data_IF_830260235219
#
_entry.id   IF_830260235219
#
_cell.length_a   1.000
_cell.length_b   1.000
_cell.length_c   1.000
_cell.angle_alpha   90.00
_cell.angle_beta   90.00
_cell.angle_gamma   90.00
#
_symmetry.space_group_name_H-M   'P 1'
#
loop_
_entity.id
_entity.type
_entity.pdbx_description
1 polymer ?
#
# COMPACT_ATOMS: atom_id res chain seq x y z
N UNK A 1 23.81 -13.77 -11.37
CA UNK A 1 21.77 -13.99 -10.83
C UNK A 1 21.35 -13.12 -11.34
N UNK A 2 20.33 -13.56 -12.17
CA UNK A 2 19.14 -12.92 -12.47
C UNK A 2 18.86 -12.43 -10.89
N UNK A 3 18.05 -11.29 -11.12
CA UNK A 3 17.49 -10.44 -9.99
C UNK A 3 16.29 -10.90 -10.17
N UNK A 4 15.90 -11.67 -9.01
CA UNK A 4 13.90 -11.75 -9.43
C UNK A 4 13.27 -10.86 -9.03
N UNK A 5 13.22 -9.70 -9.84
CA UNK A 5 12.81 -8.28 -9.84
C UNK A 5 11.48 -8.48 -9.34
N UNK A 6 10.51 -9.19 -8.23
CA UNK A 6 8.75 -8.61 -8.58
C UNK A 6 8.24 -7.36 -8.82
N UNK A 7 8.65 -6.61 -10.05
CA UNK A 7 8.19 -5.81 -10.36
C UNK A 7 6.62 -5.38 -10.34
N UNK A 8 6.22 -3.93 -10.04
CA UNK A 8 4.60 -4.58 -9.94
C UNK A 8 3.75 -4.94 -11.15
N UNK A 9 4.24 -5.40 -12.08
CA UNK A 9 3.95 -5.57 -13.52
C UNK A 9 3.49 -7.47 -12.12
N UNK A 10 4.46 -8.39 -11.65
CA UNK A 10 4.32 -9.18 -10.74
C UNK A 10 3.45 -9.59 -9.85
N UNK A 11 3.03 -8.16 -9.20
CA UNK A 11 1.90 -8.27 -8.01
C UNK A 11 1.01 -7.58 -8.64
N UNK A 12 0.78 -7.24 -10.20
CA UNK A 12 -0.29 -7.15 -10.85
C UNK A 12 -0.96 -8.82 -11.43
N UNK A 13 -0.40 -9.34 -12.30
CA UNK A 13 -0.04 -10.62 -12.23
C UNK A 13 -0.69 -11.97 -11.34
N UNK A 14 0.05 -11.18 -10.16
CA UNK A 14 -0.63 -12.43 -9.07
C UNK A 14 -2.14 -12.07 -8.73
N UNK A 15 -1.87 -10.65 -8.61
CA UNK A 15 -3.62 -9.82 -8.06
C UNK A 15 -4.31 -10.58 -9.06
N UNK A 16 -3.85 -10.64 -10.44
CA UNK A 16 -4.80 -11.12 -11.47
C UNK A 16 -5.31 -12.47 -11.26
N UNK A 17 -4.68 -13.45 -10.81
CA UNK A 17 -4.78 -15.21 -10.78
C UNK A 17 -6.19 -14.89 -9.63
N UNK A 18 -6.08 -13.83 -8.19
CA UNK A 18 -7.54 -13.77 -7.67
C UNK A 18 -8.70 -13.25 -7.85
N UNK A 19 -8.45 -12.52 -9.28
CA UNK A 19 -9.96 -11.97 -10.36
C UNK A 19 -9.62 -10.56 -9.73
N UNK A 20 -8.61 -10.40 -9.29
CA UNK A 20 -8.65 -8.59 -9.87
C UNK A 20 -7.58 -8.40 -11.29
N UNK A 21 -9.24 -7.44 -12.22
CA UNK A 21 -8.90 -7.09 -13.48
C UNK A 21 -8.07 -5.79 -13.62
N UNK A 22 -6.88 -5.83 -13.84
CA UNK A 22 -5.89 -5.04 -14.62
C UNK A 22 -5.66 -4.88 -15.82
N UNK A 23 -5.44 -3.67 -16.52
CA UNK A 23 -5.13 -3.47 -18.41
C UNK A 23 -3.61 -4.11 -18.75
N UNK A 24 -4.17 -5.83 -18.95
CA UNK A 24 -3.41 -6.35 -19.36
C UNK A 24 -2.12 -6.22 -20.97
N UNK A 25 -3.41 -5.97 -21.50
CA UNK A 25 -3.39 -6.19 -23.25
C UNK A 25 -3.59 -5.28 -23.99
N UNK A 26 -3.82 -4.68 -24.98
CA UNK A 26 -4.01 -3.93 -25.61
C UNK A 26 -5.49 -4.24 -27.17
N UNK A 27 -5.40 -5.87 -26.86
CA UNK A 27 -6.76 -6.55 -27.71
C UNK A 27 -8.04 -6.24 -27.20
N UNK A 28 -8.52 -5.76 -27.47
CA UNK A 28 -10.16 -5.83 -27.02
C UNK A 28 -10.48 -7.50 -26.17
N UNK A 29 -9.96 -8.59 -27.42
CA UNK A 29 -10.95 -9.58 -26.81
C UNK A 29 -9.79 -10.34 -25.87
N UNK A 30 -9.11 -10.35 -25.67
CA UNK A 30 -8.33 -10.57 -24.59
C UNK A 30 -8.46 -9.82 -23.14
N UNK A 31 -9.05 -8.27 -23.23
CA UNK A 31 -9.39 -7.47 -22.11
C UNK A 31 -10.67 -8.39 -22.07
N UNK A 32 -11.39 -8.25 -23.11
CA UNK A 32 -12.87 -9.20 -22.84
C UNK A 32 -12.90 -10.61 -21.78
N UNK A 33 -11.86 -11.41 -22.44
CA UNK A 33 -11.83 -12.49 -21.52
C UNK A 33 -11.83 -12.40 -20.29
N UNK A 34 -10.35 -11.71 -20.24
CA UNK A 34 -9.94 -11.52 -18.37
C UNK A 34 -10.89 -10.97 -17.45
N UNK A 35 -11.70 -10.30 -18.26
CA UNK A 35 -12.80 -9.01 -17.25
C UNK A 35 -13.67 -10.38 -17.29
N UNK A 36 -14.81 -11.10 -17.90
CA UNK A 36 -15.21 -12.43 -17.78
C UNK A 36 -14.67 -13.20 -16.53
N UNK A 37 -13.45 -13.82 -17.13
CA UNK A 37 -12.64 -14.96 -16.31
C UNK A 37 -12.67 -13.93 -14.47
N UNK A 38 -12.53 -12.81 -14.26
CA UNK A 38 -12.58 -12.04 -12.95
C UNK A 38 -14.42 -12.29 -12.66
N UNK A 39 -15.54 -12.09 -13.30
CA UNK A 39 -16.68 -11.48 -13.24
C UNK A 39 -16.64 -13.11 -12.53
N UNK A 40 -16.30 -14.61 -13.16
CA UNK A 40 -16.70 -15.46 -13.26
C UNK A 40 -16.18 -16.05 -11.74
N UNK A 41 -14.87 -15.89 -11.48
CA UNK A 41 -14.29 -16.05 -10.35
C UNK A 41 -14.85 -15.20 -8.95
N UNK A 42 -15.38 -14.01 -9.43
CA UNK A 42 -15.64 -14.07 -8.16
C UNK A 42 -17.66 -14.67 -7.56
N UNK A 43 -18.57 -14.82 -9.21
CA UNK A 43 -19.59 -15.62 -8.94
C UNK A 43 -19.37 -16.67 -8.14
N UNK A 44 -18.34 -17.84 -8.59
CA UNK A 44 -17.95 -18.91 -8.17
C UNK A 44 -18.07 -18.81 -6.85
N UNK A 45 -17.12 -17.45 -5.98
CA UNK A 45 -17.15 -17.68 -4.79
C UNK A 45 -18.27 -16.87 -4.24
N UNK A 46 -19.01 -16.59 -4.52
CA UNK A 46 -20.62 -16.57 -4.03
C UNK A 46 -21.31 -17.50 -3.93
N UNK A 47 -21.30 -18.32 -4.70
CA UNK A 47 -22.00 -19.95 -4.92
C UNK A 47 -21.27 -20.61 -4.00
N UNK A 48 -20.00 -20.66 -3.89
CA UNK A 48 -19.58 -21.79 -3.09
C UNK A 48 -19.75 -20.93 -1.24
N UNK A 49 -19.43 -19.88 -1.00
CA UNK A 49 -20.36 -19.33 -0.45
C UNK A 49 -21.30 -19.88 0.57
N UNK A 50 -22.66 -19.49 -0.51
CA UNK A 50 -23.86 -20.08 -0.29
C UNK A 50 -23.83 -21.38 0.09
N UNK A 51 -23.71 -22.22 -0.54
CA UNK A 51 -23.41 -23.51 -0.32
C UNK A 51 -22.74 -24.06 1.00
N UNK A 52 -21.54 -23.52 1.66
CA UNK A 52 -21.22 -23.51 2.64
C UNK A 52 -21.91 -23.31 4.02
N UNK A 53 -22.74 -22.64 3.65
CA UNK A 53 -23.82 -21.91 4.85
C UNK A 53 -24.82 -23.01 4.71
N UNK A 54 -25.16 -23.54 3.86
CA UNK A 54 -26.52 -24.96 4.38
C UNK A 54 -26.12 -25.58 5.21
N UNK A 55 -25.01 -25.89 5.44
CA UNK A 55 -24.76 -26.92 6.29
C UNK A 55 -24.05 -26.88 8.10
N UNK A 56 -24.54 -26.10 8.59
CA UNK A 56 -24.14 -25.65 9.51
C UNK A 56 -25.23 -25.18 10.88
N UNK A 57 -24.89 -25.43 12.46
CA UNK A 57 -25.27 -25.25 13.48
C UNK A 57 -25.14 -23.66 14.41
N UNK A 58 -26.69 -22.95 14.36
CA UNK A 58 -26.79 -21.99 14.34
C UNK A 58 -26.06 -20.74 15.18
N UNK A 59 -24.96 -20.72 16.52
CA UNK A 59 -24.47 -19.93 17.48
C UNK A 59 -23.50 -19.49 17.24
N UNK A 60 -22.03 -20.54 17.34
CA UNK A 60 -20.94 -20.27 16.78
C UNK A 60 -20.56 -19.71 15.37
N UNK A 61 -21.83 -20.40 14.88
CA UNK A 61 -21.93 -19.92 13.26
C UNK A 61 -21.97 -18.32 12.84
N UNK A 62 -22.99 -17.78 13.93
CA UNK A 62 -23.39 -16.51 13.62
C UNK A 62 -21.66 -15.54 13.23
N UNK A 63 -20.64 -15.89 14.22
CA UNK A 63 -19.55 -14.65 14.21
C UNK A 63 -18.85 -15.14 12.79
N UNK A 64 -18.54 -16.33 12.84
CA UNK A 64 -17.96 -16.95 11.47
C UNK A 64 -19.13 -16.18 10.00
N UNK A 65 -20.25 -16.82 9.77
CA UNK A 65 -21.03 -15.88 8.91
C UNK A 65 -20.41 -14.60 8.86
N UNK A 66 -20.70 -13.89 9.98
CA UNK A 66 -20.69 -12.09 9.50
C UNK A 66 -18.95 -12.34 9.12
N UNK A 67 -18.40 -13.08 10.06
CA UNK A 67 -17.16 -12.55 9.38
C UNK A 67 -16.87 -13.00 7.36
N UNK A 68 -17.48 -14.10 6.99
CA UNK A 68 -17.51 -14.49 5.94
C UNK A 68 -18.44 -13.73 5.17
N UNK A 69 -19.49 -13.18 5.51
CA UNK A 69 -19.92 -12.00 4.29
C UNK A 69 -19.34 -10.57 4.22
N UNK A 70 -18.57 -9.94 5.55
CA UNK A 70 -17.45 -9.19 5.29
C UNK A 70 -16.20 -9.11 4.31
N UNK A 71 -16.11 -10.52 4.24
CA UNK A 71 -14.54 -11.04 3.68
C UNK A 71 -15.76 -11.12 2.07
N UNK A 72 -16.51 -11.77 1.67
CA UNK A 72 -17.12 -11.94 0.36
C UNK A 72 -17.61 -10.53 -0.03
N UNK A 73 -18.28 -9.90 0.74
CA UNK A 73 -18.25 -8.00 0.49
C UNK A 73 -16.64 -7.48 0.08
N UNK A 74 -15.83 -7.43 0.65
CA UNK A 74 -14.57 -6.88 0.37
C UNK A 74 -13.76 -7.79 -1.03
N UNK A 75 -13.67 -8.89 -1.25
CA UNK A 75 -13.65 -9.14 -2.48
C UNK A 75 -14.30 -8.82 -3.50
N UNK A 76 -15.45 -8.69 -3.24
CA UNK A 76 -16.56 -8.38 -4.41
C UNK A 76 -16.18 -6.80 -5.21
N UNK A 77 -16.22 -6.16 -3.80
CA UNK A 77 -16.03 -4.43 -4.11
C UNK A 77 -14.28 -4.24 -4.82
N UNK A 78 -13.45 -4.88 -4.45
CA UNK A 78 -12.23 -5.04 -5.03
C UNK A 78 -12.32 -5.68 -6.35
N UNK A 79 -13.27 -6.62 -6.48
CA UNK A 79 -13.23 -6.90 -8.32
C UNK A 79 -13.96 -5.72 -8.82
N UNK A 80 -14.85 -5.65 -8.49
CA UNK A 80 -15.72 -4.34 -9.21
C UNK A 80 -14.64 -2.88 -9.18
N UNK A 81 -14.50 -2.97 -8.32
CA UNK A 81 -13.16 -1.40 -8.67
C UNK A 81 -12.24 -1.86 -9.62
N UNK A 82 -11.62 -2.87 -9.37
CA UNK A 82 -10.40 -3.14 -10.11
C UNK A 82 -10.88 -3.83 -11.42
N UNK A 83 -12.48 -4.16 -11.55
CA UNK A 83 -12.91 -4.08 -13.18
C UNK A 83 -13.33 -2.44 -13.66
N UNK A 84 -13.51 -1.63 -12.75
CA UNK A 84 -14.19 -0.34 -13.16
C UNK A 84 -13.27 0.67 -13.29
N UNK A 85 -11.81 0.44 -12.84
CA UNK A 85 -10.32 1.47 -12.42
C UNK A 85 -9.65 0.84 -13.60
N UNK A 86 -9.55 -0.52 -14.20
CA UNK A 86 -8.44 -1.11 -14.44
C UNK A 86 -7.68 -0.61 -14.18
N UNK A 87 -7.17 -0.46 -12.84
CA UNK A 87 -6.16 -0.14 -12.08
C UNK A 87 -5.15 0.57 -12.80
N UNK A 88 -6.00 1.62 -13.38
CA UNK A 88 -5.48 2.85 -14.34
C UNK A 88 -4.30 3.75 -13.53
N UNK A 89 -4.64 3.75 -12.36
CA UNK A 89 -4.31 4.54 -10.93
C UNK A 89 -2.57 3.94 -11.04
N UNK A 90 -2.98 2.94 -10.60
CA UNK A 90 -1.91 1.89 -10.14
C UNK A 90 -0.64 1.78 -11.15
N UNK A 91 -0.90 1.35 -12.36
CA UNK A 91 -0.23 1.42 -13.35
C UNK A 91 -0.16 3.01 -14.04
N UNK A 92 -0.43 4.11 -13.67
CA UNK A 92 -0.26 5.42 -14.16
C UNK A 92 1.25 5.82 -13.38
N UNK A 93 0.88 5.71 -11.83
CA UNK A 93 1.73 5.33 -11.01
C UNK A 93 3.15 4.89 -11.80
N UNK A 94 2.98 3.58 -11.96
CA UNK A 94 4.58 2.98 -12.18
C UNK A 94 4.92 3.41 -13.45
N UNK A 95 3.68 3.84 -14.78
CA UNK A 95 4.39 4.19 -16.10
C UNK A 95 5.21 5.50 -15.87
N UNK A 96 4.65 6.43 -15.16
CA UNK A 96 4.97 7.88 -15.28
C UNK A 96 6.53 7.68 -14.14
N UNK A 97 6.64 6.70 -13.04
CA UNK A 97 7.92 6.46 -12.84
C UNK A 97 8.90 5.81 -13.83
N UNK A 98 8.51 5.01 -14.58
CA UNK A 98 9.93 3.87 -15.59
C UNK A 98 9.88 5.25 -16.50
N UNK A 99 8.98 6.21 -16.79
CA UNK A 99 9.07 7.08 -18.33
C UNK A 99 10.49 8.32 -17.43
N UNK A 100 10.57 8.72 -16.28
CA UNK A 100 11.34 9.76 -16.19
C UNK A 100 13.00 8.77 -15.90
N UNK A 101 13.82 9.91 -16.90
CA UNK A 101 15.13 9.06 -17.37
C UNK A 101 16.19 9.54 -16.67
N UNK A 102 15.95 10.31 -15.52
CA UNK A 102 16.89 10.41 -14.52
C UNK A 102 17.32 8.96 -13.85
N UNK A 103 18.43 7.94 -13.72
CA UNK A 103 18.94 6.96 -13.91
C UNK A 103 19.44 6.98 -11.93
N UNK A 104 18.69 7.59 -11.76
CA UNK A 104 18.47 7.62 -9.79
C UNK A 104 17.52 6.60 -9.51
N UNK A 105 16.32 6.08 -10.58
CA UNK A 105 15.56 5.00 -10.16
C UNK A 105 15.95 3.80 -10.54
N UNK A 106 16.77 3.78 -10.26
CA UNK A 106 17.36 1.70 -10.33
C UNK A 106 16.69 1.23 -9.60
N UNK A 107 16.06 -0.28 -9.76
CA UNK A 107 14.83 -0.94 -9.22
C UNK A 107 15.23 -0.88 -7.75
N UNK A 108 14.75 -0.19 -6.79
CA UNK A 108 14.80 -0.69 -5.37
C UNK A 108 13.89 -1.47 -5.14
N UNK A 109 14.68 -2.37 -4.43
CA UNK A 109 13.59 -3.55 -3.91
C UNK A 109 12.80 -3.33 -2.64
N UNK A 110 11.80 -3.46 -3.23
CA UNK A 110 10.19 -3.09 -2.10
C UNK A 110 10.50 -4.48 -0.91
N UNK A 111 11.30 -4.47 -0.08
CA UNK A 111 11.81 -5.67 0.88
C UNK A 111 11.01 -5.82 1.62
N UNK A 112 9.95 -4.44 2.36
CA UNK A 112 9.08 -4.81 3.20
C UNK A 112 7.89 -5.31 2.62
N UNK A 113 7.57 -4.97 1.95
CA UNK A 113 6.46 -5.64 0.79
C UNK A 113 6.72 -7.08 0.81
N UNK A 114 7.66 -7.59 0.01
CA UNK A 114 8.54 -8.82 0.21
C UNK A 114 7.95 -9.98 1.59
N UNK A 115 8.90 -9.09 2.48
CA UNK A 115 8.43 -9.59 3.91
C UNK A 115 7.25 -9.86 4.09
N UNK A 116 6.31 -8.98 4.00
CA UNK A 116 4.38 -9.06 4.42
C UNK A 116 3.81 -9.70 3.51
N UNK A 117 4.47 -10.08 2.42
CA UNK A 117 3.68 -11.07 1.27
C UNK A 117 3.94 -12.46 2.15
N UNK A 118 5.84 -12.53 1.97
CA UNK A 118 5.92 -14.40 2.44
C UNK A 118 5.69 -14.76 3.53
N UNK A 119 5.81 -13.71 4.78
CA UNK A 119 5.12 -13.67 6.19
C UNK A 119 3.36 -14.10 5.94
N UNK A 120 2.69 -13.52 5.52
CA UNK A 120 1.33 -13.54 5.39
C UNK A 120 1.02 -14.77 4.63
N UNK A 121 1.56 -15.28 3.70
CA UNK A 121 2.10 -16.74 2.65
C UNK A 121 2.05 -17.85 3.83
N UNK A 122 2.89 -17.06 4.56
CA UNK A 122 3.53 -18.34 6.08
C UNK A 122 2.62 -18.16 6.55
N UNK A 123 2.06 -17.61 7.40
CA UNK A 123 0.84 -18.10 8.03
C UNK A 123 -0.20 -18.92 7.71
N UNK A 124 -0.67 -18.26 6.63
CA UNK A 124 -1.89 -18.50 5.63
C UNK A 124 -1.76 -20.47 5.26
N UNK A 125 -0.54 -21.24 4.91
CA UNK A 125 -0.34 -22.49 4.30
C UNK A 125 -0.64 -23.28 5.79
N UNK A 126 -0.21 -22.79 6.68
CA UNK A 126 0.00 -23.78 7.98
C UNK A 126 -1.71 -24.12 8.13
N UNK A 127 -2.54 -22.93 8.28
CA UNK A 127 -4.02 -22.60 8.78
C UNK A 127 -4.69 -23.67 7.51
N UNK A 128 -4.29 -23.21 6.52
CA UNK A 128 -5.07 -24.45 5.21
C UNK A 128 -4.35 -25.69 5.57
N UNK A 129 -3.26 -25.94 5.89
CA UNK A 129 -3.22 -27.53 5.73
C UNK A 129 -3.55 -28.00 7.03
N UNK A 130 -3.85 -27.57 8.23
CA UNK A 130 -4.79 -27.85 9.27
C UNK A 130 -5.98 -28.10 8.91
N UNK A 131 -6.64 -27.18 8.20
CA UNK A 131 -8.04 -27.08 7.78
C UNK A 131 -8.23 -28.39 6.50
N UNK A 132 -7.58 -28.82 5.57
CA UNK A 132 -7.64 -30.04 4.61
C UNK A 132 -7.54 -31.02 5.14
N UNK A 133 -6.97 -31.14 5.98
CA UNK A 133 -6.63 -32.43 7.18
C UNK A 133 -7.82 -33.44 7.55
N UNK A 134 -8.85 -32.47 7.48
CA UNK A 134 -10.55 -32.74 8.53
C UNK A 134 -11.50 -33.58 7.58
N UNK A 135 -11.28 -33.26 6.44
CA UNK A 135 -12.78 -34.04 5.02
C UNK A 135 -11.56 -33.77 4.13
N UNK A 136 -12.18 -35.18 3.22
CA UNK A 136 -11.95 -35.18 1.28
C UNK A 136 -12.66 -34.42 0.62
N UNK A 137 -14.12 -34.07 1.21
CA UNK A 137 -14.83 -32.46 0.35
C UNK A 137 -14.82 -31.36 0.88
N UNK A 138 -13.76 -31.38 2.04
CA UNK A 138 -12.78 -30.18 2.15
C UNK A 138 -11.73 -29.58 1.08
N UNK A 139 -11.23 -30.31 0.87
CA UNK A 139 -10.09 -29.61 -0.20
C UNK A 139 -10.70 -28.51 -0.97
N UNK A 140 -11.72 -28.54 -1.98
CA UNK A 140 -12.37 -27.05 -2.77
C UNK A 140 -12.70 -25.95 -1.55
N UNK A 141 -13.80 -26.76 -0.54
CA UNK A 141 -13.75 -25.72 -0.13
C UNK A 141 -12.60 -25.04 0.67
N UNK A 142 -11.39 -25.63 1.19
CA UNK A 142 -10.29 -24.96 1.68
C UNK A 142 -9.55 -24.07 0.66
N UNK A 143 -9.30 -24.58 -0.86
CA UNK A 143 -8.85 -23.91 -1.55
C UNK A 143 -9.52 -22.24 -1.87
N UNK A 144 -10.76 -22.71 -2.04
CA UNK A 144 -11.74 -21.76 -2.13
C UNK A 144 -12.02 -20.72 -0.74
N UNK A 145 -11.61 -20.92 0.26
CA UNK A 145 -10.92 -20.35 1.53
C UNK A 145 -10.16 -19.41 1.45
N UNK A 146 -9.10 -20.37 1.06
CA UNK A 146 -7.67 -19.59 1.04
C UNK A 146 -7.43 -18.67 -0.53
N UNK A 147 -8.26 -19.05 -1.19
CA UNK A 147 -8.18 -18.13 -2.38
C UNK A 147 -8.90 -16.62 -1.58
N UNK A 148 -9.90 -16.90 -1.19
CA UNK A 148 -10.88 -15.71 -0.06
C UNK A 148 -9.97 -14.86 0.46
N UNK A 149 -9.29 -15.61 1.74
CA UNK A 149 -8.45 -14.90 2.48
C UNK A 149 -6.94 -14.35 1.54
N UNK A 150 -6.39 -14.81 1.03
CA UNK A 150 -5.41 -14.22 0.09
C UNK A 150 -5.87 -13.08 -0.67
N UNK A 151 -6.84 -13.59 -1.54
CA UNK A 151 -7.61 -11.99 -2.09
C UNK A 151 -8.06 -10.67 -1.35
N UNK A 152 -8.52 -11.22 0.11
CA UNK A 152 -8.76 -9.86 0.84
C UNK A 152 -7.35 -9.23 0.92
N UNK A 153 -6.50 -9.75 1.28
CA UNK A 153 -4.87 -9.44 1.52
C UNK A 153 -3.99 -8.58 0.34
N UNK A 154 -4.73 -9.18 -1.12
CA UNK A 154 -3.97 -8.60 -2.17
C UNK A 154 -3.93 -6.98 -2.26
N UNK A 155 -5.13 -6.34 -1.54
CA UNK A 155 -5.32 -4.96 -1.83
C UNK A 155 -4.53 -4.14 -0.49
N UNK A 156 -4.20 -4.69 0.15
CA UNK A 156 -3.25 -4.20 1.49
C UNK A 156 -2.01 -3.88 0.98
N UNK A 157 -1.41 -5.67 0.43
CA UNK A 157 0.15 -5.57 -0.45
C UNK A 157 -0.05 -4.74 -1.32
N UNK A 158 -0.99 -3.92 -2.31
CA UNK A 158 -0.63 -3.23 -3.41
C UNK A 158 -0.12 -1.89 -2.88
N UNK A 159 -1.02 -1.58 -1.78
CA UNK A 159 -1.67 -0.30 -0.37
C UNK A 159 0.42 -0.03 0.31
N UNK A 160 0.69 -1.20 0.55
CA UNK A 160 2.09 -1.71 1.02
C UNK A 160 3.07 -0.81 0.42
N UNK A 161 3.15 -2.04 -0.97
CA UNK A 161 3.93 -1.68 -2.05
C UNK A 161 4.05 -0.18 -2.74
N UNK A 162 2.94 0.87 -2.59
CA UNK A 162 2.57 1.88 -3.47
C UNK A 162 3.45 3.13 -2.19
N UNK A 163 3.40 2.75 -1.04
CA UNK A 163 3.91 3.47 0.77
C UNK A 163 5.41 3.10 -0.44
N UNK A 164 6.05 2.10 0.25
CA UNK A 164 7.24 1.77 0.19
C UNK A 164 7.57 2.37 -1.15
N UNK A 165 6.99 2.11 -2.43
CA UNK A 165 8.07 3.12 -3.43
C UNK A 165 7.61 4.75 -3.42
N UNK A 166 6.65 5.18 -3.12
CA UNK A 166 6.54 6.42 -2.91
C UNK A 166 7.70 6.76 -2.12
N UNK A 167 7.95 6.35 -0.72
CA UNK A 167 8.70 6.69 0.10
C UNK A 167 10.61 6.61 0.04
N UNK A 168 10.23 5.44 -1.34
CA UNK A 168 12.13 5.54 -1.72
C UNK A 168 12.41 6.60 -2.90
N UNK A 169 11.10 6.83 -3.67
CA UNK A 169 10.85 8.00 -4.65
C UNK A 169 11.49 9.24 -3.93
N UNK A 170 11.10 9.26 -2.78
CA UNK A 170 10.72 10.50 -2.37
C UNK A 170 11.98 10.95 -1.38
N UNK A 171 12.58 9.99 -0.83
CA UNK A 171 14.37 9.85 -0.60
C UNK A 171 15.20 9.72 -1.49
N UNK A 172 15.01 9.17 -2.87
CA UNK A 172 15.80 9.51 -4.07
C UNK A 172 15.61 10.68 -4.55
N UNK A 173 14.69 11.84 -4.39
CA UNK A 173 14.81 12.90 -4.99
C UNK A 173 15.55 13.65 -3.79
N UNK A 174 15.13 13.40 -2.55
CA UNK A 174 15.95 14.34 -1.63
C UNK A 174 17.23 14.25 -1.47
N UNK A 175 18.28 12.95 -2.45
CA UNK A 175 19.11 12.69 -2.06
C UNK A 175 19.79 13.02 -3.21
N UNK A 176 19.37 13.08 -4.56
CA UNK A 176 19.53 13.82 -5.54
C UNK A 176 19.60 15.14 -5.39
N UNK A 177 18.39 16.16 -5.18
CA UNK A 177 18.62 17.48 -5.04
C UNK A 177 19.94 17.58 -3.71
N UNK A 178 20.13 17.45 -2.89
CA UNK A 178 20.88 17.28 -1.51
C UNK A 178 22.74 17.36 -2.27
N UNK A 179 22.77 16.29 -3.14
CA UNK A 179 24.24 16.36 -4.14
C UNK A 179 23.98 17.54 -5.10
N UNK A 180 23.12 17.51 -5.90
CA UNK A 180 23.48 18.64 -6.71
C UNK A 180 23.46 20.12 -5.98
N UNK A 181 22.79 20.67 -4.97
CA UNK A 181 23.27 21.28 -4.28
C UNK A 181 24.56 21.97 -3.62
N UNK A 182 24.55 21.06 -3.14
CA UNK A 182 26.50 20.60 -2.70
C UNK A 182 27.22 20.47 -3.23
N UNK A 183 26.84 20.31 -4.47
CA UNK A 183 28.70 20.32 -5.77
C UNK A 183 28.70 21.62 -5.98
N UNK A 184 30.05 22.15 -5.29
CA UNK A 184 31.02 23.24 -4.99
C UNK A 184 31.04 23.53 -6.83
N UNK A 185 31.39 22.66 -7.62
CA UNK A 185 31.32 23.22 -9.32
C UNK A 185 30.12 23.48 -9.97
N UNK A 186 28.97 23.84 -9.71
CA UNK A 186 27.60 23.75 -10.20
C UNK A 186 27.30 25.51 -10.27
N UNK A 187 27.00 25.93 -11.00
CA UNK A 187 26.73 27.52 -11.28
C UNK A 187 25.32 27.96 -10.10
N UNK A 188 25.05 28.58 -9.10
CA UNK A 188 23.60 28.56 -8.79
C UNK A 188 22.83 29.08 -9.66
N UNK A 189 23.07 29.13 -11.03
CA UNK A 189 21.57 29.31 -11.84
C UNK A 189 21.38 27.73 -12.37
N UNK A 190 22.41 26.68 -12.66
CA UNK A 190 21.81 25.40 -12.59
C UNK A 190 21.42 24.61 -11.11
N UNK A 191 21.68 25.01 -10.02
CA UNK A 191 21.33 24.82 -8.84
C UNK A 191 19.33 25.41 -8.83
N UNK A 192 19.42 26.20 -9.16
CA UNK A 192 18.11 26.85 -9.25
C UNK A 192 17.29 26.03 -10.43
N UNK A 193 17.80 25.71 -11.58
CA UNK A 193 16.85 24.28 -11.97
C UNK A 193 16.75 23.06 -11.49
N UNK A 194 17.41 22.44 -10.97
CA UNK A 194 17.02 21.29 -10.40
C UNK A 194 16.51 21.76 -8.85
N UNK A 195 16.44 23.02 -8.11
CA UNK A 195 15.19 22.90 -6.99
C UNK A 195 14.33 23.19 -7.67
N UNK A 196 13.88 23.66 -9.09
CA UNK A 196 12.76 23.83 -9.71
C UNK A 196 11.75 22.71 -10.20
N UNK A 197 12.96 21.34 -10.75
CA UNK A 197 12.66 20.80 -11.42
C UNK A 197 12.20 19.63 -10.20
N UNK A 198 12.74 19.05 -9.05
CA UNK A 198 12.62 18.74 -7.72
C UNK A 198 11.62 19.23 -7.72
N UNK A 199 10.91 20.59 -7.37
CA UNK A 199 9.24 20.69 -7.32
C UNK A 199 8.75 20.31 -8.22
N UNK A 200 8.33 20.16 -9.37
CA UNK A 200 8.09 19.62 -10.46
C UNK A 200 7.95 18.24 -10.23
N UNK A 201 8.71 17.24 -10.19
CA UNK A 201 8.99 15.81 -9.94
C UNK A 201 8.19 15.45 -8.61
N UNK A 202 8.09 16.07 -7.95
CA UNK A 202 7.60 16.00 -6.10
C UNK A 202 6.16 16.23 -6.28
N UNK A 203 5.92 17.29 -6.83
CA UNK A 203 4.34 17.65 -7.01
C UNK A 203 3.88 16.43 -7.79
N UNK A 204 4.46 15.96 -9.12
CA UNK A 204 3.41 15.04 -9.58
C UNK A 204 3.69 13.79 -8.88
N UNK A 205 4.73 13.32 -8.03
CA UNK A 205 4.47 11.85 -7.38
C UNK A 205 3.46 12.07 -6.35
N UNK A 206 3.66 13.39 -5.34
CA UNK A 206 2.29 13.41 -4.69
C UNK A 206 1.02 13.51 -4.94
N UNK A 207 0.80 13.96 -6.24
CA UNK A 207 -0.55 14.00 -6.78
C UNK A 207 -1.07 12.18 -7.27
N UNK A 208 0.21 11.58 -7.90
CA UNK A 208 -0.05 10.47 -8.52
C UNK A 208 -0.55 9.52 -7.53
N UNK A 209 0.22 9.72 -6.49
CA UNK A 209 0.24 9.11 -5.23
C UNK A 209 -1.40 9.04 -4.25
N UNK A 210 -1.38 10.86 -3.93
CA UNK A 210 -3.15 10.72 -3.69
C UNK A 210 -3.89 10.23 -4.27
N UNK A 211 -4.15 10.81 -5.65
CA UNK A 211 -5.01 9.74 -6.24
C UNK A 211 -5.42 8.17 -6.71
N UNK A 212 -4.08 7.45 -6.21
CA UNK A 212 -4.23 6.08 -5.66
C UNK A 212 -4.60 5.69 -4.43
N UNK A 213 -4.28 6.59 -3.19
CA UNK A 213 -4.36 6.75 -2.25
C UNK A 213 -5.62 6.95 -1.80
N UNK A 214 -6.56 7.74 -2.61
CA UNK A 214 -8.37 8.00 -2.67
C UNK A 214 -8.87 6.32 -2.81
N UNK A 215 -8.61 5.80 -3.91
CA UNK A 215 -9.12 4.73 -4.79
C UNK A 215 -8.80 3.41 -3.81
N UNK A 216 -7.78 3.01 -3.24
CA UNK A 216 -7.36 2.36 -2.23
C UNK A 216 -7.83 2.45 -0.90
N UNK A 217 -8.50 3.68 -0.34
CA UNK A 217 -9.45 4.13 1.29
C UNK A 217 -10.42 3.57 0.52
N UNK A 218 -11.51 3.56 -0.26
CA UNK A 218 -12.82 3.36 -0.92
C UNK A 218 -12.63 1.53 -0.73
N UNK A 219 -11.24 1.11 -1.21
CA UNK A 219 -11.10 -0.80 -1.34
C UNK A 219 -11.09 -1.06 0.35
N UNK A 220 -10.82 -0.56 1.18
CA UNK A 220 -10.96 -0.69 2.35
C UNK A 220 -11.71 -0.71 3.13
N UNK A 221 -13.03 -0.87 2.53
CA UNK A 221 -14.31 -0.54 3.74
C UNK A 221 -13.77 -1.53 5.03
N UNK A 222 -14.06 -1.05 5.97
CA UNK A 222 -13.43 -1.16 7.22
C UNK A 222 -14.10 -2.48 7.79
N UNK A 223 -12.59 -3.06 8.40
CA UNK A 223 -12.47 -3.58 10.06
C UNK A 223 -13.11 -4.31 10.93
N UNK A 224 -14.10 -4.44 10.24
CA UNK A 224 -15.07 -5.16 11.49
C UNK A 224 -15.45 -6.87 11.30
N UNK A 225 -13.65 -7.13 11.26
CA UNK A 225 -13.58 -8.30 11.34
C UNK A 225 -13.43 -8.57 12.82
N UNK A 226 -13.81 -9.79 13.46
CA UNK A 226 -13.82 -9.95 14.89
C UNK A 226 -12.81 -11.33 14.94
N UNK A 227 -11.76 -11.51 13.83
CA UNK A 227 -10.97 -12.43 14.42
C UNK A 227 -9.29 -11.63 15.05
N UNK A 228 -9.77 -11.92 16.30
CA UNK A 228 -8.03 -11.54 16.79
C UNK A 228 -6.55 -11.11 16.01
N UNK A 229 -6.58 -12.70 14.99
CA UNK A 229 -5.72 -12.82 13.75
C UNK A 229 -5.42 -11.63 12.87
N UNK A 230 -6.75 -11.27 12.54
CA UNK A 230 -6.79 -10.55 11.13
C UNK A 230 -7.05 -8.96 12.10
N UNK A 231 -7.29 -9.01 13.22
CA UNK A 231 -7.37 -7.58 13.80
C UNK A 231 -5.67 -7.14 13.63
N UNK A 232 -5.02 -7.49 14.12
CA UNK A 232 -3.34 -7.63 14.44
C UNK A 232 -2.82 -7.58 13.05
N UNK A 233 -2.68 -8.45 11.81
CA UNK A 233 -2.74 -8.33 10.66
C UNK A 233 -3.29 -6.66 10.42
N UNK A 234 -4.45 -6.51 10.61
CA UNK A 234 -4.54 -5.70 9.57
C UNK A 234 -4.35 -4.26 10.03
N UNK A 235 -3.97 -4.32 12.04
CA UNK A 235 -3.17 -2.87 12.01
C UNK A 235 -1.81 -3.05 12.13
N UNK A 236 -1.11 -4.29 11.56
CA UNK A 236 -0.44 -4.34 10.53
C UNK A 236 0.24 -3.28 9.80
N UNK A 237 -0.48 -4.00 8.79
CA UNK A 237 -1.04 -3.37 7.33
C UNK A 237 -0.93 -2.05 7.63
N UNK A 238 -1.71 -1.41 8.48
CA UNK A 238 -1.96 -0.02 8.88
C UNK A 238 -0.79 0.53 9.14
N UNK A 239 -0.74 0.41 10.20
CA UNK A 239 0.77 0.78 10.72
C UNK A 239 1.74 0.76 9.82
N UNK A 240 2.44 -0.06 9.00
CA UNK A 240 3.48 -0.34 8.04
C UNK A 240 3.47 1.12 6.96
N UNK A 241 2.27 1.31 6.38
CA UNK A 241 1.49 2.31 5.45
C UNK A 241 2.51 3.50 6.26
N UNK A 242 1.63 3.84 7.28
CA UNK A 242 1.78 5.69 8.40
C UNK A 242 3.35 5.32 8.50
N UNK A 243 4.45 4.35 8.70
CA UNK A 243 5.49 4.73 9.34
C UNK A 243 6.44 4.80 7.34
N UNK A 244 5.98 3.91 5.99
CA UNK A 244 6.25 4.93 5.14
C UNK A 244 6.34 6.65 4.97
N UNK A 245 5.29 6.88 5.30
CA UNK A 245 4.80 8.27 5.18
C UNK A 245 5.56 9.41 5.71
N UNK A 246 5.86 8.53 7.75
CA UNK A 246 6.64 9.39 8.41
C UNK A 246 8.25 9.40 7.89
N UNK A 247 8.79 8.05 7.14
CA UNK A 247 9.82 8.19 6.86
C UNK A 247 9.99 9.04 5.38
N UNK A 248 9.35 9.37 4.63
CA UNK A 248 9.39 9.80 3.64
C UNK A 248 9.32 11.24 4.19
N UNK A 249 8.55 11.47 5.30
CA UNK A 249 8.15 13.09 6.01
C UNK A 249 9.67 13.41 6.61
N UNK A 250 10.72 12.45 7.16
CA UNK A 250 11.92 12.80 7.33
C UNK A 250 12.69 13.16 7.19
N UNK A 251 12.77 11.85 5.25
CA UNK A 251 13.82 12.69 4.50
C UNK A 251 13.79 13.95 4.07
N UNK A 252 12.37 14.03 3.92
CA UNK A 252 12.15 16.07 3.54
C UNK A 252 12.28 16.98 4.45
N UNK A 253 12.48 17.01 5.78
CA UNK A 253 12.93 17.30 6.39
C UNK A 253 14.42 17.79 6.68
N UNK A 254 14.86 16.48 6.78
CA UNK A 254 16.45 16.46 6.41
C UNK A 254 16.67 17.41 5.21
N UNK A 255 15.94 17.00 4.13
CA UNK A 255 16.09 18.66 2.82
C UNK A 255 16.12 19.80 3.18
N UNK A 256 14.98 19.62 3.79
CA UNK A 256 14.42 21.44 4.58
C UNK A 256 15.70 22.27 4.90
N UNK A 257 16.37 21.15 6.23
CA UNK A 257 17.51 21.76 6.39
C UNK A 257 18.67 22.31 5.97
N UNK A 258 18.69 21.28 4.64
CA UNK A 258 20.17 21.70 3.39
C UNK A 258 19.38 23.19 3.05
N UNK A 259 18.23 23.06 2.43
CA UNK A 259 17.73 24.13 1.64
C UNK A 259 17.72 25.74 2.73
N UNK A 260 17.42 25.13 4.00
CA UNK A 260 17.59 26.60 4.70
C UNK A 260 19.16 26.68 4.98
N UNK A 261 19.93 26.37 4.97
CA UNK A 261 21.05 26.41 5.24
C UNK A 261 21.22 27.46 3.79
N UNK A 262 21.39 27.08 3.00
CA UNK A 262 21.80 27.68 1.54
C UNK A 262 20.89 28.76 1.43
N UNK A 263 19.36 29.01 1.61
CA UNK A 263 18.89 30.20 1.23
C UNK A 263 19.59 31.25 2.32
N UNK A 264 20.76 30.97 2.95
CA UNK A 264 21.23 31.64 4.06
C UNK A 264 22.48 32.10 3.06
N UNK A 265 23.03 31.36 2.36
CA UNK A 265 24.23 31.65 2.11
C UNK A 265 24.28 32.20 0.42
N UNK A 266 23.24 32.23 -0.28
CA UNK A 266 22.74 31.76 -1.71
C UNK A 266 22.90 34.25 -1.65
N UNK A 267 23.72 34.19 -3.04
CA UNK A 267 23.40 35.26 -3.43
C UNK A 267 22.31 36.19 -4.39
N UNK A 268 22.16 34.64 -5.53
CA UNK A 268 21.54 34.57 -6.61
C UNK A 268 20.17 34.71 -6.05
N UNK A 269 18.93 35.90 -6.59
CA UNK A 269 17.71 36.39 -6.21
C UNK A 269 17.15 34.70 -6.52
N UNK A 270 17.35 34.47 -7.97
CA UNK A 270 16.52 33.23 -8.66
C UNK A 270 16.66 31.79 -8.01
N UNK A 271 17.95 31.89 -7.67
CA UNK A 271 18.01 30.22 -6.83
C UNK A 271 17.35 30.88 -5.20
N UNK A 272 17.36 31.60 -4.63
CA UNK A 272 16.27 32.06 -3.26
C UNK A 272 14.93 32.02 -3.64
N UNK A 273 14.59 33.01 -4.33
CA UNK A 273 12.78 32.19 -4.56
C UNK A 273 12.62 31.08 -5.12
N UNK A 274 13.36 30.18 -5.99
CA UNK A 274 13.18 28.34 -5.92
C UNK A 274 13.69 28.18 -4.98
N UNK A 275 14.12 28.32 -3.97
CA UNK A 275 14.09 27.09 -2.67
C UNK A 275 13.65 27.97 -1.94
N UNK A 276 12.91 29.14 -1.49
CA UNK A 276 11.48 29.47 -1.05
C UNK A 276 10.44 28.87 -1.33
N UNK A 277 10.37 28.93 -2.74
CA UNK A 277 9.08 28.03 -3.25
C UNK A 277 9.07 26.20 -2.91
N UNK A 278 10.49 26.16 -2.92
CA UNK A 278 10.48 24.62 -2.84
C UNK A 278 10.06 24.19 -0.96
N UNK A 279 10.74 25.04 -0.41
CA UNK A 279 10.47 24.87 1.09
C UNK A 279 8.78 25.11 1.68
N UNK A 280 8.06 26.30 0.97
CA UNK A 280 6.99 26.31 0.77
C UNK A 280 5.85 25.29 0.58
N UNK A 281 6.13 24.73 -0.42
CA UNK A 281 5.31 23.62 -1.25
C UNK A 281 5.61 22.01 -0.27
N UNK A 282 6.78 21.97 0.38
CA UNK A 282 7.47 20.77 1.07
C UNK A 282 6.30 21.15 2.57
N UNK A 283 6.34 22.15 2.95
CA UNK A 283 5.32 22.56 3.96
C UNK A 283 3.96 22.34 3.98
N UNK A 284 3.41 22.54 2.99
CA UNK A 284 2.15 22.89 2.50
C UNK A 284 1.88 21.12 1.95
N UNK A 285 2.45 20.37 1.71
CA UNK A 285 2.25 19.13 1.48
C UNK A 285 2.33 18.08 2.17
N UNK A 286 2.71 18.72 3.49
CA UNK A 286 2.78 18.14 4.60
C UNK A 286 2.25 16.50 4.30
N UNK A 287 2.82 15.85 4.51
CA UNK A 287 2.29 14.35 4.19
C UNK A 287 1.90 13.57 5.31
N UNK A 288 1.56 14.42 6.40
CA UNK A 288 0.90 14.30 7.80
C UNK A 288 -0.67 13.62 7.44
N UNK A 289 -0.75 12.01 7.45
CA UNK A 289 -2.10 11.68 7.38
C UNK A 289 -2.51 11.54 8.58
N UNK A 290 -3.92 12.24 8.28
CA UNK A 290 -4.59 12.53 9.20
C UNK A 290 -6.00 11.53 9.47
N UNK A 291 -6.02 10.83 10.25
CA UNK A 291 -6.92 9.71 10.80
C UNK A 291 -8.62 10.82 10.89
N UNK A 292 -9.25 11.22 10.05
CA UNK A 292 -10.33 11.91 10.45
C UNK A 292 -10.01 13.43 10.47
N UNK A 293 -11.08 14.47 10.88
CA UNK A 293 -10.88 15.35 10.84
C UNK A 293 -9.82 15.75 11.81
N UNK A 294 -8.43 15.15 11.78
CA UNK A 294 -7.61 16.62 12.38
C UNK A 294 -6.82 15.53 13.47
N UNK A 295 -7.05 14.43 13.51
CA UNK A 295 -6.04 13.57 14.05
C UNK A 295 -4.78 12.79 13.34
N UNK A 296 -3.26 13.50 13.39
CA UNK A 296 -2.20 13.03 12.78
C UNK A 296 -2.30 11.29 12.91
N UNK A 297 -1.97 10.46 12.03
CA UNK A 297 -1.62 9.47 11.85
C UNK A 297 -0.20 9.43 11.89
N UNK A 298 0.59 9.47 13.33
CA UNK A 298 2.24 9.58 13.48
C UNK A 298 2.42 8.26 14.29
N UNK A 299 3.58 7.70 14.31
CA UNK A 299 4.47 6.69 14.50
C UNK A 299 3.61 7.10 16.80
N UNK A 300 3.72 7.88 17.10
CA UNK A 300 3.35 8.06 18.30
C UNK A 300 1.66 7.57 18.75
N UNK A 301 1.13 8.08 17.38
CA UNK A 301 -0.41 6.89 17.91
C UNK A 301 -0.42 5.77 17.51
N UNK A 302 0.30 5.19 16.83
CA UNK A 302 0.85 3.74 17.25
C UNK A 302 1.38 2.94 18.45
N UNK A 303 2.35 3.42 18.59
CA UNK A 303 2.64 3.32 20.03
C UNK A 303 1.55 3.64 21.15
N UNK A 304 0.91 4.68 21.50
CA UNK A 304 -0.30 5.08 22.47
C UNK A 304 -1.43 3.74 22.23
N UNK A 305 -1.88 3.23 20.80
CA UNK A 305 -2.42 1.85 20.73
C UNK A 305 -1.95 1.16 21.24
N UNK A 306 -0.62 0.45 21.12
CA UNK A 306 0.32 -0.65 21.44
C UNK A 306 -0.02 -0.40 23.15
N UNK A 307 0.26 0.70 23.53
CA UNK A 307 0.29 1.06 25.69
C UNK A 307 -0.80 0.73 25.84
N UNK A 308 -1.78 1.16 25.14
CA UNK A 308 -3.74 1.26 26.05
C UNK A 308 -3.86 -0.72 25.44
N UNK A 309 -3.25 -1.17 24.87
CA UNK A 309 -3.38 -2.56 24.36
C UNK A 309 -2.70 -3.53 25.91
N UNK A 310 -1.34 -3.28 25.88
CA UNK A 310 -0.69 -4.20 26.97
C UNK A 310 -1.32 -3.48 28.03
N UNK A 311 -2.13 -2.58 28.20
CA UNK A 311 -2.32 -2.08 29.68
C UNK A 311 -3.58 -2.54 30.14
N UNK A 312 -4.64 -2.70 28.89
CA UNK A 312 -5.57 -3.81 29.08
C UNK A 312 -5.22 -5.33 29.59
N UNK A 313 -4.80 -5.64 28.54
CA UNK A 313 -4.33 -7.14 29.10
C UNK A 313 -3.47 -7.36 30.01
N UNK A 314 -2.47 -6.44 30.74
CA UNK A 314 -2.07 -6.58 32.43
C UNK A 314 -3.51 -6.39 33.31
N UNK A 315 -4.21 -5.30 33.25
CA UNK A 315 -5.34 -4.83 33.92
C UNK A 315 -5.89 -6.09 34.06
N UNK A 316 -6.52 -7.03 33.03
CA UNK A 316 -7.08 -8.22 32.55
C UNK A 316 -6.54 -9.18 33.55
N UNK A 317 -4.93 -9.26 33.44
CA UNK A 317 -4.52 -10.69 34.20
C UNK A 317 -4.59 -10.45 35.83
N UNK A 318 -4.17 -8.90 36.11
CA UNK A 318 -4.91 -8.67 37.04
C UNK A 318 -6.01 -8.77 38.08
N UNK A 319 -6.58 -8.74 37.37
CA UNK A 319 -8.69 -9.26 37.93
C UNK A 319 -8.73 -10.56 37.43
N UNK A 320 -8.06 -11.12 36.86
CA UNK A 320 -8.33 -12.83 36.69
C UNK A 320 -7.60 -13.70 37.88
N UNK A 321 -6.07 -13.26 37.91
CA UNK A 321 -5.32 -13.59 38.46
C UNK A 321 -4.95 -13.22 40.18
#
# INVERSE_FOLDING_TARGET
>A
MASCNFSLRGILWYRLCFGFYFKCSNSVLVCRLTKLYCILLCLFMHIHFYELRSVKNYLIDYIATLYDIFAVIEVTTNVVISLVTEERFVTSFASKFNSNPSSIFKEEYCRVTYFVLFGSLLIKLPNFAILSSMDGNVLLTNIMFAHRLIGCYNTRLTIIYLAENYQNLVRNLCKSLKQKINEENLEEIEKSKHVKQFIIDFTQLTNNFEDTRLIQSVKQIRYLTPWISEIVISLTDLFIRDIFMELAATDLDDLKQVLAVQLVTCKDENLCVAIKNALQYIEASSLTNTVWNGFPTNVNLIFSFLNVLINYVIATLQILY
#
